data_IF_818105463651
#
_entry.id   IF_818105463651
#
_cell.length_a   1.000
_cell.length_b   1.000
_cell.length_c   1.000
_cell.angle_alpha   90.00
_cell.angle_beta   90.00
_cell.angle_gamma   90.00
#
_symmetry.space_group_name_H-M   'P 1'
#
loop_
_entity.id
_entity.type
_entity.pdbx_description
1 polymer ?
#
# COMPACT_ATOMS: atom_id res chain seq x y z
N UNK A 1 9.27 -12.47 23.39
CA UNK A 1 8.66 -12.95 22.88
C UNK A 1 7.79 -11.12 22.79
N UNK A 2 7.80 -10.79 22.10
CA UNK A 2 6.75 -9.64 21.44
C UNK A 2 5.34 -10.17 21.37
N UNK A 3 4.75 -9.21 21.71
CA UNK A 3 3.09 -9.15 21.69
C UNK A 3 2.45 -8.56 20.22
N UNK A 4 2.54 -9.55 19.80
CA UNK A 4 1.32 -9.45 18.40
C UNK A 4 0.08 -8.68 19.13
N UNK A 5 -0.43 -7.46 19.24
CA UNK A 5 -1.29 -6.68 19.10
C UNK A 5 -1.71 -6.41 17.83
N UNK A 6 -2.69 -7.62 16.81
CA UNK A 6 -3.27 -7.67 16.22
C UNK A 6 -4.80 -6.39 16.12
N UNK A 7 -4.63 -5.39 16.16
CA UNK A 7 -5.64 -4.73 16.08
C UNK A 7 -6.81 -4.89 15.28
N UNK A 8 -7.73 -5.58 16.15
CA UNK A 8 -8.94 -6.15 15.59
C UNK A 8 -9.79 -5.33 14.19
N UNK A 9 -9.30 -5.71 12.99
CA UNK A 9 -10.05 -4.96 11.16
C UNK A 9 -11.59 -5.38 11.47
N UNK A 10 -12.35 -4.23 12.16
CA UNK A 10 -13.64 -4.07 12.43
C UNK A 10 -14.37 -5.36 11.07
N UNK A 11 -14.84 -6.40 11.70
CA UNK A 11 -15.38 -7.20 10.85
C UNK A 11 -17.28 -6.52 11.20
N UNK A 12 -17.20 -5.44 10.49
CA UNK A 12 -18.68 -4.90 10.30
C UNK A 12 -19.63 -5.74 9.67
N UNK A 13 -20.15 -7.14 10.73
CA UNK A 13 -21.23 -8.10 10.22
C UNK A 13 -22.41 -7.29 10.24
N UNK A 14 -22.94 -6.54 9.27
CA UNK A 14 -23.97 -6.12 9.31
C UNK A 14 -24.98 -6.95 10.13
N UNK A 15 -25.35 -6.88 11.36
CA UNK A 15 -26.60 -6.80 11.67
C UNK A 15 -27.78 -6.65 10.67
N UNK A 16 -28.76 -6.77 10.27
CA UNK A 16 -29.71 -6.97 9.24
C UNK A 16 -30.81 -5.86 10.23
N UNK A 17 -30.43 -4.64 10.58
CA UNK A 17 -31.41 -3.81 10.65
C UNK A 17 -32.69 -3.02 9.16
N UNK A 18 -33.77 -3.83 9.56
CA UNK A 18 -34.95 -3.46 9.18
C UNK A 18 -35.00 -2.47 8.79
N UNK A 19 -34.70 -1.39 7.73
CA UNK A 19 -35.42 -0.29 7.12
C UNK A 19 -34.62 0.03 5.87
N UNK A 20 -34.79 0.10 4.64
CA UNK A 20 -34.09 0.89 3.22
C UNK A 20 -33.95 -0.34 2.16
N UNK A 21 -34.77 -0.74 1.22
CA UNK A 21 -33.61 -1.11 0.40
C UNK A 21 -32.91 -0.46 -0.30
N UNK A 22 -31.47 -0.20 -0.09
CA UNK A 22 -30.01 0.66 -0.69
C UNK A 22 -30.64 0.52 -2.03
N UNK A 23 -30.09 1.20 -2.85
CA UNK A 23 -30.23 0.74 -4.12
C UNK A 23 -28.52 0.05 -4.26
N UNK A 24 -28.77 -0.14 -5.97
CA UNK A 24 -27.27 -0.42 -6.31
C UNK A 24 -26.36 0.76 -6.12
N UNK A 25 -26.60 1.73 -6.05
CA UNK A 25 -26.16 3.22 -6.79
C UNK A 25 -25.28 3.02 -5.88
N UNK A 26 -26.67 3.54 -4.56
CA UNK A 26 -25.83 4.09 -2.77
C UNK A 26 -24.59 2.91 -2.34
N UNK A 27 -24.58 1.46 -2.45
CA UNK A 27 -24.28 0.36 -2.09
C UNK A 27 -22.72 0.89 -2.60
N UNK A 28 -22.83 1.34 -4.19
CA UNK A 28 -21.86 1.84 -4.99
C UNK A 28 -20.51 2.78 -4.67
N UNK A 29 -21.65 3.87 -4.41
CA UNK A 29 -20.95 5.08 -3.69
C UNK A 29 -20.34 4.95 -1.91
N UNK A 30 -21.01 4.38 -1.79
CA UNK A 30 -20.45 4.10 -0.06
C UNK A 30 -19.15 2.77 -0.44
N UNK A 31 -19.08 2.38 -1.32
CA UNK A 31 -17.63 1.29 -1.57
C UNK A 31 -16.49 2.67 -2.51
N UNK A 32 -16.94 3.25 -2.97
CA UNK A 32 -15.63 4.13 -3.64
C UNK A 32 -15.38 4.57 -2.18
N UNK A 33 -16.30 5.65 -1.62
CA UNK A 33 -15.96 6.42 -0.37
C UNK A 33 -14.83 5.81 0.62
N UNK A 34 -15.18 4.24 0.73
CA UNK A 34 -14.83 3.42 2.16
C UNK A 34 -13.13 3.13 1.15
N UNK A 35 -13.08 3.20 0.16
CA UNK A 35 -12.35 2.72 -0.93
C UNK A 35 -11.39 4.23 -0.99
N UNK A 36 -11.55 5.02 -1.29
CA UNK A 36 -10.56 6.85 -0.92
C UNK A 36 -10.16 6.92 -0.05
N UNK A 37 -11.06 6.85 1.20
CA UNK A 37 -10.64 6.91 2.61
C UNK A 37 -9.63 5.55 3.05
N UNK A 38 -9.55 4.69 2.40
CA UNK A 38 -8.46 3.39 2.87
C UNK A 38 -7.39 3.83 1.92
N UNK A 39 -7.49 3.89 0.61
CA UNK A 39 -6.43 4.57 0.01
C UNK A 39 -5.38 5.40 0.42
N UNK A 40 -5.99 6.90 0.91
CA UNK A 40 -5.25 7.70 1.96
C UNK A 40 -4.70 7.09 2.90
N UNK A 41 -5.80 6.99 3.55
CA UNK A 41 -4.73 5.96 5.27
C UNK A 41 -3.78 5.47 5.37
N UNK A 42 -3.91 4.20 4.67
CA UNK A 42 -2.90 3.41 3.93
C UNK A 42 -2.00 3.67 3.33
N UNK A 43 -1.62 4.52 2.54
CA UNK A 43 -0.52 4.98 1.97
C UNK A 43 -0.05 6.11 2.75
N UNK A 44 -0.95 6.92 2.96
CA UNK A 44 -0.25 7.50 3.90
C UNK A 44 1.18 7.29 5.33
N UNK A 45 0.38 6.14 5.64
CA UNK A 45 1.09 4.97 6.79
C UNK A 45 2.23 4.55 6.67
N UNK A 46 1.69 3.64 5.50
CA UNK A 46 3.16 3.28 5.02
C UNK A 46 4.18 4.15 4.47
N UNK A 47 4.10 5.33 4.04
CA UNK A 47 5.45 6.08 3.61
C UNK A 47 5.92 6.79 5.17
N UNK A 48 4.75 7.17 5.86
CA UNK A 48 5.57 7.45 7.31
C UNK A 48 6.57 6.63 7.64
N UNK A 49 5.73 5.47 7.76
CA UNK A 49 6.79 4.24 8.70
C UNK A 49 7.78 3.66 7.67
N UNK A 50 7.94 4.20 6.40
CA UNK A 50 9.13 3.98 5.43
C UNK A 50 10.11 4.90 6.05
N UNK A 51 9.45 6.43 5.94
CA UNK A 51 10.37 7.08 6.42
C UNK A 51 10.71 7.46 7.61
N UNK A 52 10.38 6.91 9.06
CA UNK A 52 10.71 6.58 9.92
C UNK A 52 12.00 5.39 10.12
N UNK A 53 11.84 4.28 9.26
CA UNK A 53 12.67 3.02 9.31
C UNK A 53 14.03 3.93 8.61
N UNK A 54 13.99 4.71 7.52
CA UNK A 54 15.12 5.85 6.95
C UNK A 54 15.59 6.44 8.12
N UNK A 55 15.01 7.66 8.71
CA UNK A 55 15.16 8.40 9.80
C UNK A 55 16.24 7.83 10.83
N UNK A 56 15.63 6.72 11.46
CA UNK A 56 16.34 5.90 13.04
C UNK A 56 17.83 5.38 12.37
N UNK A 57 17.85 5.03 11.29
CA UNK A 57 19.25 4.49 10.77
C UNK A 57 19.92 3.47 11.76
N UNK A 58 18.78 2.09 11.31
CA UNK A 58 19.72 0.51 11.71
C UNK A 58 20.42 -0.12 12.69
N UNK A 59 20.61 0.87 13.36
CA UNK A 59 22.15 0.91 14.54
C UNK A 59 21.08 -0.06 15.55
N UNK A 60 19.74 -0.27 15.52
CA UNK A 60 19.21 -0.86 16.44
C UNK A 60 18.19 -2.64 15.94
N UNK A 61 17.81 -1.85 14.38
CA UNK A 61 17.02 -3.54 13.90
C UNK A 61 18.31 -3.56 12.63
N UNK A 62 17.90 -4.78 11.86
CA UNK A 62 18.01 -5.40 10.80
C UNK A 62 16.79 -4.86 9.91
N UNK A 63 17.76 -4.26 8.69
CA UNK A 63 17.60 -3.27 7.72
C UNK A 63 16.41 -3.79 6.75
N UNK A 64 16.63 -5.05 6.48
CA UNK A 64 15.80 -6.10 6.07
C UNK A 64 14.51 -6.48 6.31
N UNK A 65 14.30 -6.08 8.10
CA UNK A 65 13.56 -7.04 8.57
C UNK A 65 12.25 -5.97 8.27
N UNK A 66 12.44 -4.36 8.74
CA UNK A 66 11.70 -3.46 8.87
C UNK A 66 10.95 -3.24 7.69
N UNK A 67 11.33 -3.04 6.35
CA UNK A 67 11.14 -2.19 5.61
C UNK A 67 9.60 -3.29 4.75
N UNK A 68 9.62 -4.36 5.21
CA UNK A 68 8.77 -5.80 4.27
C UNK A 68 7.65 -5.99 5.32
N UNK A 69 7.62 -6.00 6.30
CA UNK A 69 6.91 -6.15 7.75
C UNK A 69 5.64 -5.32 7.11
N UNK A 70 5.35 -4.07 6.73
CA UNK A 70 4.65 -3.56 5.74
C UNK A 70 4.01 -4.06 5.04
N UNK A 71 4.95 -4.80 3.94
CA UNK A 71 4.42 -5.01 2.62
C UNK A 71 3.99 -6.91 2.59
N UNK A 72 3.20 -6.90 1.75
CA UNK A 72 2.14 -8.55 2.26
C UNK A 72 2.33 -9.40 0.98
N UNK A 73 3.02 -8.27 -0.44
CA UNK A 73 3.21 -9.37 -1.36
C UNK A 73 4.25 -7.78 -2.11
N UNK A 74 4.81 -8.81 -2.79
CA UNK A 74 5.82 -8.10 -3.84
C UNK A 74 5.80 -8.78 -5.75
N UNK A 75 5.50 -7.94 -6.58
CA UNK A 75 5.65 -8.34 -8.09
C UNK A 75 6.12 -7.91 -8.62
N UNK A 76 7.37 -8.32 -9.03
CA UNK A 76 8.89 -7.66 -9.57
C UNK A 76 8.54 -7.76 -11.15
N UNK A 77 9.08 -6.64 -11.74
CA UNK A 77 9.19 -6.71 -13.06
C UNK A 77 10.18 -6.22 -14.04
N UNK A 78 10.80 -7.55 -14.70
CA UNK A 78 12.00 -7.39 -15.21
C UNK A 78 11.86 -7.89 -16.25
N UNK A 79 12.99 -8.00 -17.29
CA UNK A 79 12.83 -8.52 -18.57
C UNK A 79 13.89 -10.02 -18.45
N UNK A 80 14.29 -10.66 -19.71
CA UNK A 80 14.93 -11.68 -19.64
C UNK A 80 16.12 -11.55 -19.05
N UNK A 81 17.32 -10.65 -18.92
CA UNK A 81 18.79 -10.35 -18.77
C UNK A 81 18.54 -9.97 -17.43
N UNK A 82 17.07 -10.06 -16.49
CA UNK A 82 17.18 -9.02 -14.98
C UNK A 82 17.26 -7.85 -15.06
N UNK A 83 17.11 -7.40 -16.10
CA UNK A 83 17.21 -5.17 -16.02
C UNK A 83 15.73 -5.09 -15.13
N UNK A 84 15.84 -4.72 -14.45
CA UNK A 84 14.46 -4.39 -13.28
C UNK A 84 14.11 -3.12 -13.19
N UNK A 85 12.66 -2.68 -14.00
CA UNK A 85 11.77 -1.90 -14.39
C UNK A 85 11.12 -1.37 -13.23
N UNK A 86 10.86 -2.40 -12.61
CA UNK A 86 9.66 -1.69 -11.21
C UNK A 86 9.21 -2.64 -10.39
N UNK A 87 8.45 -2.71 -9.43
CA UNK A 87 7.72 -3.69 -9.06
C UNK A 87 6.33 -2.60 -8.05
N UNK A 88 5.39 -3.99 -7.77
CA UNK A 88 4.03 -3.89 -7.22
C UNK A 88 4.13 -4.35 -5.66
N UNK A 89 3.34 -3.37 -5.24
CA UNK A 89 3.96 -3.36 -3.48
C UNK A 89 2.56 -3.71 -3.17
N UNK A 90 2.23 -4.87 -2.53
CA UNK A 90 0.66 -4.90 -1.57
C UNK A 90 1.35 -4.40 -0.38
N UNK A 91 0.41 -2.82 0.40
CA UNK A 91 0.62 -2.52 1.16
C UNK A 91 -0.95 -2.48 2.16
N UNK A 92 -1.81 -3.35 1.81
CA UNK A 92 -3.30 -3.09 2.17
C UNK A 92 -3.94 -4.79 1.77
N UNK A 93 -4.35 -5.33 2.98
CA UNK A 93 -4.92 -6.74 2.62
C UNK A 93 -6.62 -7.09 3.62
N UNK A 94 -7.15 -7.49 3.16
CA UNK A 94 -8.40 -7.98 4.21
C UNK A 94 -9.67 -6.85 4.54
N UNK A 95 -9.25 -5.40 3.79
CA UNK A 95 -10.77 -4.60 3.49
C UNK A 95 -10.81 -4.19 2.43
N UNK A 96 -10.54 -3.25 1.77
CA UNK A 96 -9.72 -2.65 0.33
C UNK A 96 -8.07 -3.17 0.29
N UNK A 97 -7.98 -4.01 -0.89
CA UNK A 97 -6.53 -4.45 -1.09
C UNK A 97 -5.93 -2.90 -2.01
N UNK A 98 -4.46 -2.72 -1.66
CA UNK A 98 -4.16 -1.72 -1.97
C UNK A 98 -2.68 -1.86 -2.29
N UNK A 99 -1.95 -1.50 -3.64
CA UNK A 99 -1.07 -2.05 -4.61
C UNK A 99 -0.13 -0.59 -4.94
N UNK A 100 0.94 -0.26 -4.45
CA UNK A 100 1.73 0.93 -5.14
C UNK A 100 2.29 0.03 -6.18
N UNK A 101 2.69 0.66 -7.10
CA UNK A 101 3.19 0.39 -8.73
C UNK A 101 4.37 1.29 -8.78
N UNK A 102 5.12 0.88 -9.26
CA UNK A 102 6.63 2.11 -9.36
C UNK A 102 6.62 2.05 -10.98
N UNK A 103 6.82 0.71 -11.31
CA UNK A 103 6.72 0.84 -13.49
C UNK A 103 5.60 1.82 -13.85
N UNK A 104 4.17 1.65 -13.60
CA UNK A 104 3.29 1.95 -13.92
C UNK A 104 2.77 3.72 -13.20
N UNK A 105 4.03 4.00 -12.21
CA UNK A 105 3.96 5.31 -11.33
C UNK A 105 2.14 5.24 -10.64
N UNK A 106 1.39 4.66 -10.50
CA UNK A 106 0.55 4.56 -10.10
C UNK A 106 0.48 4.04 -8.56
N UNK A 107 -1.42 4.13 -7.77
CA UNK A 107 -1.45 3.60 -6.53
C UNK A 107 -2.91 3.11 -6.90
N UNK A 108 -3.18 1.60 -6.58
CA UNK A 108 -4.16 0.95 -7.42
C UNK A 108 -5.14 0.70 -6.06
N UNK A 109 -6.52 0.53 -5.38
CA UNK A 109 -7.30 0.22 -4.56
C UNK A 109 -8.34 -0.50 -5.41
N UNK A 110 -8.94 -1.85 -4.58
CA UNK A 110 -10.17 -2.65 -4.68
C UNK A 110 -11.09 -3.08 -3.86
N UNK A 111 -12.05 -2.75 -3.63
CA UNK A 111 -13.36 -3.44 -2.72
C UNK A 111 -14.65 -3.00 -3.44
N UNK A 112 -15.43 -3.93 -2.78
CA UNK A 112 -16.44 -3.72 -3.10
C UNK A 112 -17.02 -3.89 -4.35
N UNK A 113 -16.35 -4.49 -5.62
CA UNK A 113 -16.47 -4.36 -6.85
C UNK A 113 -16.24 -2.58 -7.33
N UNK A 114 -15.66 -1.90 -7.00
CA UNK A 114 -15.16 -0.71 -6.84
C UNK A 114 -13.11 -0.79 -7.22
N UNK A 115 -12.64 -0.22 -8.51
CA UNK A 115 -11.47 0.22 -8.14
C UNK A 115 -11.22 1.66 -8.70
N UNK A 116 -10.19 1.93 -7.84
CA UNK A 116 -9.54 3.29 -8.48
C UNK A 116 -8.23 3.18 -8.59
N UNK A 117 -7.64 3.96 -9.55
CA UNK A 117 -6.54 3.96 -9.97
C UNK A 117 -5.84 5.69 -9.70
N UNK A 118 -4.89 5.74 -8.99
CA UNK A 118 -4.62 7.13 -9.18
C UNK A 118 -3.22 7.33 -9.55
N UNK A 119 -2.46 8.13 -9.85
CA UNK A 119 -1.20 8.45 -10.16
C UNK A 119 -0.93 9.06 -9.05
N UNK A 120 0.88 8.28 -8.61
CA UNK A 120 1.30 8.04 -7.52
C UNK A 120 2.02 9.69 -7.14
N UNK A 121 2.63 9.89 -8.07
CA UNK A 121 3.42 11.37 -8.03
C UNK A 121 2.42 12.55 -7.54
N UNK A 122 0.80 12.44 -8.74
CA UNK A 122 -0.11 13.74 -7.61
C UNK A 122 -0.44 13.15 -6.56
N UNK A 123 -0.31 12.16 -5.94
CA UNK A 123 -1.04 11.48 -4.51
C UNK A 123 -0.38 11.78 -3.73
N UNK A 124 1.30 11.24 -3.76
CA UNK A 124 2.26 11.48 -2.94
C UNK A 124 2.42 13.23 -3.11
N UNK A 125 1.97 13.97 -4.04
CA UNK A 125 2.62 15.73 -3.91
C UNK A 125 1.19 16.06 -2.62
N UNK A 126 -0.39 15.29 -3.29
CA UNK A 126 -1.43 15.94 -2.44
C UNK A 126 -1.46 15.43 -0.44
N UNK A 127 -0.49 14.51 -0.27
CA UNK A 127 -0.45 14.26 1.25
C UNK A 127 0.90 15.51 1.54
N UNK A 128 1.28 16.09 0.95
CA UNK A 128 2.60 16.98 1.24
C UNK A 128 3.70 16.53 1.88
N UNK A 129 4.25 15.03 1.00
CA UNK A 129 5.24 14.71 1.72
C UNK A 129 6.43 14.93 0.27
N UNK A 130 7.43 15.34 0.91
CA UNK A 130 8.44 15.72 -0.12
C UNK A 130 9.46 14.55 -0.73
N UNK A 131 9.65 13.62 0.14
CA UNK A 131 11.45 12.77 0.01
C UNK A 131 10.81 11.64 0.22
N UNK A 132 9.18 11.20 -0.46
CA UNK A 132 8.88 10.30 -0.91
C UNK A 132 9.52 8.99 -2.20
N UNK A 133 9.52 10.17 -2.91
CA UNK A 133 10.36 9.96 -4.38
C UNK A 133 11.60 8.69 -3.98
N UNK A 134 12.18 9.28 -3.33
CA UNK A 134 13.63 8.89 -2.67
C UNK A 134 13.60 7.17 -2.07
N UNK A 135 12.58 7.28 -1.33
CA UNK A 135 11.79 6.20 -0.19
C UNK A 135 11.50 5.36 -1.45
N UNK A 136 10.77 5.60 -2.32
CA UNK A 136 10.47 4.31 -3.00
C UNK A 136 11.81 3.85 -4.51
N UNK A 137 12.77 4.76 -4.88
CA UNK A 137 13.95 4.39 -5.08
C UNK A 137 14.84 3.41 -4.34
N UNK A 138 14.78 3.86 -2.97
CA UNK A 138 15.41 3.01 -2.31
C UNK A 138 14.89 1.39 -1.95
N UNK A 139 13.42 1.30 -2.18
CA UNK A 139 12.44 0.55 -1.96
C UNK A 139 13.02 -0.61 -2.92
N UNK A 140 12.95 0.41 -4.93
CA UNK A 140 13.37 -0.55 -5.53
C UNK A 140 14.60 -0.96 -6.14
N UNK A 141 15.71 0.00 -5.47
CA UNK A 141 16.69 -0.17 -5.53
C UNK A 141 17.21 -2.08 -4.67
N UNK A 142 16.86 -1.80 -3.72
CA UNK A 142 16.88 -2.57 -2.37
C UNK A 142 16.36 -4.22 -2.97
N UNK A 143 15.22 -4.22 -3.38
CA UNK A 143 14.30 -5.36 -4.57
C UNK A 143 14.53 -5.53 -5.60
N UNK A 144 15.53 -4.44 -6.55
CA UNK A 144 16.72 -4.91 -7.17
C UNK A 144 17.53 -5.96 -7.09
N UNK A 145 18.45 -5.67 -5.83
CA UNK A 145 19.80 -6.23 -4.76
C UNK A 145 19.22 -7.53 -4.56
N UNK A 146 18.24 -7.77 -4.22
CA UNK A 146 17.32 -8.80 -3.34
C UNK A 146 16.98 -9.72 -4.22
N UNK A 147 16.56 -9.82 -5.70
CA UNK A 147 16.24 -10.39 -6.58
C UNK A 147 17.24 -10.75 -7.67
N UNK A 148 18.74 -10.44 -7.22
CA UNK A 148 19.80 -10.68 -8.25
C UNK A 148 19.06 -10.08 -9.38
N UNK A 149 18.91 -8.94 -9.76
CA UNK A 149 18.10 -8.03 -11.15
C UNK A 149 19.43 -6.82 -11.25
N UNK A 150 20.41 -8.24 -12.41
CA UNK A 150 21.64 -7.10 -12.91
C UNK A 150 21.81 -7.20 -14.31
#
# INVERSE_FOLDING_TARGET
MSKFMILPIYYIHNKTTNKGEKTMRDLKIRDEQLLEEALKNNVEGFFQDLQKAFDYGSEDYDEDYFITDDIFDIKVLSDLNKTFFGACYQIAFGGPNIYINTYDNVVEGYWGGTKIIENLEYYLDSLGLDDKFELLETLDDYIEELFECR
#
